data_IF_722204958214
#
_entry.id   IF_722204958214
#
_cell.length_a   1.000
_cell.length_b   1.000
_cell.length_c   1.000
_cell.angle_alpha   90.00
_cell.angle_beta   90.00
_cell.angle_gamma   90.00
#
_symmetry.space_group_name_H-M   'P 1'
#
loop_
_entity.id
_entity.type
_entity.pdbx_description
1 polymer ?
#
# COMPACT_ATOMS: atom_id res chain seq x y z
N UNK A 1 -21.90 11.80 0.71
CA UNK A 1 -20.88 10.34 0.62
C UNK A 1 -20.38 10.65 1.79
N UNK A 2 -20.13 9.30 2.33
CA UNK A 2 -19.43 8.82 3.74
C UNK A 2 -18.22 8.50 2.81
N UNK A 3 -17.09 9.08 2.70
CA UNK A 3 -15.17 9.48 2.30
C UNK A 3 -15.01 7.68 3.07
N UNK A 4 -14.71 6.93 2.11
CA UNK A 4 -14.14 5.69 2.64
C UNK A 4 -12.48 5.95 2.48
N UNK A 5 -11.85 6.33 3.17
CA UNK A 5 -10.33 6.12 3.58
C UNK A 5 -10.10 5.45 3.91
N UNK A 6 -8.82 4.63 3.01
CA UNK A 6 -8.51 3.44 3.49
C UNK A 6 -8.08 2.92 4.58
N UNK A 7 -8.77 2.45 5.51
CA UNK A 7 -8.38 2.13 6.71
C UNK A 7 -7.13 0.97 6.38
N UNK A 8 -5.32 1.36 7.22
CA UNK A 8 -4.74 0.78 7.71
C UNK A 8 -4.97 0.11 8.96
N UNK A 9 -4.76 -1.67 8.67
CA UNK A 9 -4.83 -2.08 9.47
C UNK A 9 -3.37 -3.07 10.38
N UNK A 10 -3.59 -3.40 11.45
CA UNK A 10 -2.63 -4.26 12.40
C UNK A 10 -3.08 -5.61 12.23
N UNK A 11 -2.25 -6.83 12.03
CA UNK A 11 -2.77 -8.22 11.73
C UNK A 11 -3.25 -8.07 13.35
N UNK A 12 -4.70 -8.69 13.73
CA UNK A 12 -4.72 -8.91 14.77
C UNK A 12 -5.86 -7.75 15.25
N UNK A 13 -5.88 -6.30 14.50
CA UNK A 13 -6.31 -5.40 14.95
C UNK A 13 -7.89 -5.53 14.92
N UNK A 14 -8.52 -4.75 15.68
CA UNK A 14 -10.37 -4.95 15.57
C UNK A 14 -10.29 -3.22 14.69
N UNK A 15 -11.27 -3.90 13.38
CA UNK A 15 -12.00 -2.69 12.80
C UNK A 15 -13.32 -2.44 13.17
N UNK A 16 -13.86 -1.15 13.21
CA UNK A 16 -15.41 -0.61 12.63
C UNK A 16 -16.03 -0.68 11.95
N UNK A 17 -17.03 -1.65 11.68
CA UNK A 17 -17.68 -1.75 10.36
C UNK A 17 -19.17 -1.05 10.85
N UNK A 18 -19.64 0.03 9.84
CA UNK A 18 -20.69 0.90 9.76
C UNK A 18 -21.69 0.25 8.79
N UNK A 19 -22.61 -0.75 9.27
CA UNK A 19 -23.99 -0.84 8.29
C UNK A 19 -25.10 -0.12 8.09
N UNK A 20 -26.17 -0.74 6.98
CA UNK A 20 -27.35 -0.46 6.98
C UNK A 20 -28.25 -1.19 5.95
N UNK A 21 -28.69 -2.09 6.88
CA UNK A 21 -29.81 -3.00 6.38
C UNK A 21 -31.15 -2.29 5.99
N UNK A 22 -32.00 -2.59 5.09
CA UNK A 22 -33.12 -1.99 4.39
C UNK A 22 -34.04 -2.86 4.22
N UNK A 23 -34.94 -2.59 4.85
CA UNK A 23 -36.09 -3.32 4.23
C UNK A 23 -36.94 -2.69 3.28
N UNK A 24 -36.75 -3.21 1.90
CA UNK A 24 -37.29 -2.65 0.69
C UNK A 24 -38.79 -3.37 0.02
N UNK A 25 -39.33 -4.08 1.03
CA UNK A 25 -40.17 -5.07 0.40
C UNK A 25 -41.53 -4.12 1.28
N UNK A 26 -43.37 -4.50 1.28
CA UNK A 26 -44.41 -4.15 1.43
C UNK A 26 -44.77 -4.21 2.87
N UNK A 27 -44.26 -5.82 3.68
CA UNK A 27 -44.26 -6.58 5.01
C UNK A 27 -43.73 -6.01 5.65
N UNK A 28 -43.49 -6.46 6.92
CA UNK A 28 -42.38 -6.15 8.03
C UNK A 28 -41.60 -7.49 8.10
N UNK A 29 -40.05 -7.04 7.92
CA UNK A 29 -38.94 -7.95 8.19
C UNK A 29 -38.82 -8.20 9.42
N UNK A 30 -39.01 -9.70 9.77
CA UNK A 30 -38.15 -10.31 11.45
C UNK A 30 -36.91 -10.18 11.48
N UNK A 31 -36.71 -10.27 12.93
CA UNK A 31 -35.21 -10.10 13.26
C UNK A 31 -34.31 -10.99 12.25
N UNK A 32 -33.04 -10.81 12.23
CA UNK A 32 -32.06 -11.66 11.23
C UNK A 32 -30.86 -11.07 11.82
N UNK A 33 -29.76 -11.32 10.99
CA UNK A 33 -28.49 -10.39 11.02
C UNK A 33 -27.68 -10.12 10.32
N UNK A 34 -26.62 -9.10 10.08
CA UNK A 34 -25.64 -9.18 8.82
C UNK A 34 -24.66 -9.53 9.31
N UNK A 35 -23.99 -10.17 8.51
CA UNK A 35 -22.47 -11.38 8.15
C UNK A 35 -21.51 -10.15 8.20
N UNK A 36 -20.32 -10.40 7.35
CA UNK A 36 -19.06 -9.56 7.54
C UNK A 36 -18.56 -10.45 7.02
N UNK A 37 -17.16 -10.56 6.14
CA UNK A 37 -16.56 -11.22 5.70
C UNK A 37 -15.06 -10.08 4.88
N UNK A 38 -14.35 -10.53 5.30
CA UNK A 38 -12.75 -10.54 4.67
C UNK A 38 -12.51 -11.13 3.29
N UNK A 39 -12.47 -10.74 2.36
CA UNK A 39 -12.17 -10.78 0.72
C UNK A 39 -11.23 -10.35 0.29
N UNK A 40 -10.41 -10.92 -0.74
CA UNK A 40 -9.28 -10.79 -1.65
C UNK A 40 -9.83 -9.94 -3.02
N UNK A 41 -11.21 -9.95 -3.07
CA UNK A 41 -12.05 -9.61 -4.41
C UNK A 41 -13.24 -8.72 -3.73
N UNK A 42 -13.77 -8.14 -4.92
CA UNK A 42 -15.67 -7.85 -4.52
C UNK A 42 -16.69 -8.78 -4.56
N UNK A 43 -16.45 -10.04 -4.48
CA UNK A 43 -17.53 -10.82 -5.14
C UNK A 43 -17.77 -11.38 -3.78
N UNK A 44 -18.51 -12.12 -2.85
CA UNK A 44 -18.83 -12.97 -1.86
C UNK A 44 -18.06 -13.93 -2.35
N UNK A 45 -17.77 -14.77 -2.05
CA UNK A 45 -16.95 -16.76 -2.35
C UNK A 45 -16.56 -17.47 -1.47
N UNK A 46 -16.45 -18.86 -1.49
CA UNK A 46 -15.99 -19.35 -0.42
C UNK A 46 -14.93 -19.69 0.26
N UNK A 47 -13.99 -18.63 -0.08
CA UNK A 47 -12.67 -18.32 -0.02
C UNK A 47 -12.76 -16.88 0.85
N UNK A 48 -13.52 -16.24 1.55
CA UNK A 48 -13.68 -15.32 1.86
C UNK A 48 -13.65 -15.79 3.68
N UNK A 49 -13.35 -15.24 4.34
CA UNK A 49 -13.30 -15.12 5.85
C UNK A 49 -14.32 -14.41 6.78
N UNK A 50 -15.07 -15.31 7.52
CA UNK A 50 -15.84 -14.87 8.44
C UNK A 50 -15.53 -14.50 9.87
N UNK A 51 -15.66 -12.66 9.89
CA UNK A 51 -15.02 -11.95 10.53
C UNK A 51 -16.52 -11.66 11.75
N UNK A 52 -17.43 -12.22 11.60
CA UNK A 52 -18.13 -11.42 12.61
C UNK A 52 -19.89 -11.10 12.24
N UNK A 53 -20.76 -10.75 13.08
CA UNK A 53 -21.52 -10.86 12.59
C UNK A 53 -22.47 -9.83 13.38
N UNK A 54 -23.56 -8.45 13.26
CA UNK A 54 -24.61 -7.78 14.11
C UNK A 54 -25.87 -8.04 13.97
N UNK A 55 -26.38 -8.54 14.76
CA UNK A 55 -27.78 -8.71 15.34
C UNK A 55 -28.81 -7.27 14.38
N UNK A 56 -29.88 -8.25 13.76
CA UNK A 56 -30.70 -6.82 13.70
C UNK A 56 -32.23 -6.92 13.53
N UNK A 57 -32.93 -6.36 14.47
CA UNK A 57 -34.05 -6.57 15.12
C UNK A 57 -35.40 -6.55 13.79
N UNK A 58 -36.72 -6.32 14.25
CA UNK A 58 -37.39 -6.21 13.60
C UNK A 58 -37.37 -4.82 12.37
N UNK A 59 -37.34 -4.84 10.96
CA UNK A 59 -37.60 -3.57 10.43
C UNK A 59 -38.96 -3.89 9.69
N UNK A 60 -39.60 -2.24 10.03
CA UNK A 60 -40.90 -2.00 9.45
C UNK A 60 -40.56 -2.04 7.44
N UNK A 61 -42.01 -1.71 7.03
CA UNK A 61 -41.67 -1.71 5.64
C UNK A 61 -41.04 -0.76 5.01
N UNK A 62 -40.12 -0.05 4.14
CA UNK A 62 -39.04 0.89 3.98
C UNK A 62 -38.15 1.06 4.82
N UNK A 63 -38.03 0.62 6.27
CA UNK A 63 -37.43 1.07 7.23
C UNK A 63 -36.24 0.55 7.15
N UNK A 64 -35.00 1.17 7.86
CA UNK A 64 -33.65 0.93 8.34
C UNK A 64 -33.16 0.82 9.39
N UNK A 65 -32.00 -0.31 9.21
CA UNK A 65 -31.16 -0.45 10.91
C UNK A 65 -29.78 -0.13 10.25
N UNK A 66 -29.55 0.96 11.11
CA UNK A 66 -28.28 1.17 10.79
C UNK A 66 -27.57 0.72 12.42
N UNK A 67 -26.07 0.17 12.14
CA UNK A 67 -25.57 -0.05 13.71
C UNK A 67 -24.19 -0.23 13.10
N UNK A 68 -22.68 -0.15 14.28
CA UNK A 68 -21.69 -0.68 14.14
C UNK A 68 -21.41 -1.64 15.00
N UNK A 69 -20.25 -2.18 14.46
CA UNK A 69 -19.74 -3.76 15.30
C UNK A 69 -18.04 -3.61 14.84
N UNK A 70 -17.81 -4.06 16.20
CA UNK A 70 -15.92 -4.24 16.44
C UNK A 70 -15.85 -5.62 15.55
N UNK A 71 -15.16 -5.46 14.57
CA UNK A 71 -14.69 -6.79 14.02
C UNK A 71 -13.30 -6.97 13.99
N UNK A 72 -12.61 -8.44 14.23
CA UNK A 72 -11.33 -8.67 14.47
C UNK A 72 -10.63 -9.25 12.81
N UNK A 73 -9.41 -8.56 12.77
CA UNK A 73 -8.51 -9.04 11.45
C UNK A 73 -7.84 -10.29 12.29
N UNK A 74 -7.92 -11.70 11.71
CA UNK A 74 -7.26 -12.70 11.99
C UNK A 74 -5.90 -12.50 11.98
N UNK A 75 -5.47 -12.92 13.00
CA UNK A 75 -3.35 -12.88 12.98
C UNK A 75 -2.61 -13.38 12.09
N UNK A 76 -3.49 -14.05 11.44
CA UNK A 76 -2.32 -14.40 10.19
C UNK A 76 -2.90 -14.29 8.96
N UNK A 77 -4.21 -13.43 8.69
CA UNK A 77 -4.16 -12.73 7.39
C UNK A 77 -3.04 -12.14 6.55
N UNK A 78 -2.39 -12.59 6.07
CA UNK A 78 -1.21 -12.07 5.03
C UNK A 78 -1.14 -10.89 4.74
N UNK A 79 -0.20 -10.30 4.60
CA UNK A 79 -0.35 -8.25 3.79
C UNK A 79 -1.02 -8.45 2.42
N UNK A 80 -1.63 -7.55 2.33
CA UNK A 80 -2.21 -7.45 1.37
C UNK A 80 -3.49 -6.18 1.31
N UNK A 81 -4.31 -6.15 0.43
CA UNK A 81 -5.06 -5.68 0.37
C UNK A 81 -6.44 -5.97 0.00
N UNK A 82 -7.67 -5.98 0.68
CA UNK A 82 -8.79 -6.80 1.37
C UNK A 82 -10.14 -5.85 0.61
N UNK A 83 -10.89 -6.79 0.88
CA UNK A 83 -12.69 -6.08 0.95
C UNK A 83 -13.27 -6.43 2.04
N UNK A 84 -14.08 -5.99 3.17
CA UNK A 84 -15.30 -6.00 3.95
C UNK A 84 -16.49 -6.32 2.96
N UNK A 85 -17.07 -6.91 2.61
CA UNK A 85 -18.11 -7.91 2.78
C UNK A 85 -19.34 -8.00 3.85
N UNK A 86 -20.31 -7.08 3.19
CA UNK A 86 -21.59 -7.50 3.95
C UNK A 86 -22.52 -8.20 3.20
N UNK A 87 -23.20 -9.35 4.29
CA UNK A 87 -24.21 -9.80 3.78
C UNK A 87 -25.47 -9.58 4.98
N UNK A 88 -26.52 -8.86 4.49
CA UNK A 88 -27.89 -9.02 5.46
C UNK A 88 -28.08 -10.72 5.04
N UNK A 89 -29.32 -11.04 6.17
CA UNK A 89 -29.96 -11.93 6.24
C UNK A 89 -29.15 -13.49 6.05
N UNK A 90 -27.36 -13.26 6.14
CA UNK A 90 -26.94 -14.32 5.79
C UNK A 90 -27.32 -15.74 6.36
N UNK A 91 -28.30 -15.94 7.45
CA UNK A 91 -28.74 -17.59 7.84
C UNK A 91 -29.96 -17.49 6.83
N UNK A 92 -30.34 -16.39 6.04
CA UNK A 92 -31.87 -16.83 5.46
C UNK A 92 -32.67 -17.14 6.72
N UNK A 93 -32.85 -16.33 7.78
CA UNK A 93 -34.00 -16.21 8.41
C UNK A 93 -35.52 -15.87 8.07
N UNK A 94 -35.34 -14.71 6.94
CA UNK A 94 -36.40 -13.93 6.76
C UNK A 94 -36.65 -14.19 5.30
N UNK A 95 -38.06 -14.96 4.96
CA UNK A 95 -38.39 -15.29 3.44
C UNK A 95 -38.48 -14.00 2.64
N UNK A 96 -37.87 -13.81 1.56
CA UNK A 96 -37.33 -12.47 1.00
C UNK A 96 -37.50 -12.63 -0.16
N UNK A 97 -38.50 -11.78 -0.92
CA UNK A 97 -39.01 -11.77 -2.47
C UNK A 97 -38.03 -11.53 -3.45
N UNK A 98 -37.04 -11.34 -2.91
CA UNK A 98 -35.27 -11.25 -3.64
C UNK A 98 -34.29 -11.64 -2.50
N UNK A 99 -33.81 -12.85 -2.85
CA UNK A 99 -32.79 -13.30 -1.71
C UNK A 99 -31.21 -13.06 -2.29
N UNK A 100 -31.28 -12.23 -3.62
CA UNK A 100 -29.99 -12.18 -4.70
C UNK A 100 -29.41 -11.06 -4.19
N UNK A 101 -30.06 -9.96 -3.24
CA UNK A 101 -29.72 -8.23 -3.72
C UNK A 101 -28.85 -8.05 -2.01
N UNK A 102 -28.90 -9.17 -1.23
CA UNK A 102 -28.30 -9.13 0.72
C UNK A 102 -26.91 -8.44 0.62
N UNK A 103 -26.32 -8.89 0.01
CA UNK A 103 -24.92 -8.65 -0.39
C UNK A 103 -24.39 -7.24 -1.14
N UNK A 104 -23.47 -6.88 -0.29
CA UNK A 104 -22.75 -5.41 -0.29
C UNK A 104 -20.97 -5.80 0.04
N UNK A 105 -20.30 -5.16 -1.25
CA UNK A 105 -18.97 -4.45 -1.04
C UNK A 105 -18.67 -3.51 -0.57
N UNK A 106 -17.59 -3.32 1.13
CA UNK A 106 -17.34 -2.10 1.21
C UNK A 106 -16.18 -1.16 0.54
N UNK A 107 -15.68 -0.85 0.96
CA UNK A 107 -14.23 0.25 0.35
C UNK A 107 -13.03 -0.99 1.32
N UNK A 108 -12.38 -1.02 0.67
CA UNK A 108 -10.48 -2.36 0.51
C UNK A 108 -10.49 -1.52 1.96
N UNK A 109 -9.73 -2.34 2.62
CA UNK A 109 -8.41 -2.21 4.05
C UNK A 109 -7.31 -2.71 3.13
N UNK A 110 -6.26 -2.24 3.95
CA UNK A 110 -5.27 -2.95 3.53
C UNK A 110 -4.49 -3.73 4.83
N UNK A 111 -3.71 -4.33 5.44
CA UNK A 111 -3.50 -5.33 6.07
C UNK A 111 -1.89 -5.62 5.98
N UNK A 112 -1.12 -5.20 7.19
CA UNK A 112 0.51 -5.73 7.40
C UNK A 112 1.29 -4.33 7.49
N UNK A 113 2.50 -4.47 7.14
CA UNK A 113 3.47 -3.01 7.36
C UNK A 113 3.23 -2.80 5.53
N UNK A 114 3.79 -1.49 5.19
CA UNK A 114 4.11 -0.80 3.85
C UNK A 114 5.29 0.28 3.99
N UNK A 115 6.13 -0.58 2.78
CA UNK A 115 7.73 0.63 3.40
C UNK A 115 7.81 1.22 1.74
N UNK A 116 8.13 2.64 2.65
CA UNK A 116 7.78 3.56 1.46
C UNK A 116 8.87 4.14 1.38
N UNK A 117 10.12 5.03 0.09
CA UNK A 117 10.83 5.84 0.43
C UNK A 117 10.28 7.08 0.49
N UNK A 118 10.23 7.86 1.70
CA UNK A 118 9.52 8.80 1.96
C UNK A 118 10.31 10.51 1.71
N UNK A 119 11.91 9.79 1.72
CA UNK A 119 12.96 10.80 0.88
C UNK A 119 13.60 10.09 0.03
N UNK A 120 14.23 10.84 -0.91
CA UNK A 120 15.52 10.30 -1.70
C UNK A 120 16.34 11.25 -2.12
N UNK A 121 17.55 11.73 -2.15
CA UNK A 121 18.38 12.36 -2.78
C UNK A 121 20.23 11.34 -3.31
N UNK A 122 20.33 12.58 -4.01
CA UNK A 122 21.64 11.76 -4.49
C UNK A 122 22.82 13.27 -4.63
N UNK A 123 24.26 13.28 -4.98
CA UNK A 123 24.61 14.31 -5.30
C UNK A 123 24.35 14.62 -6.61
N UNK A 124 24.61 15.68 -7.48
CA UNK A 124 23.99 16.49 -8.68
C UNK A 124 25.13 16.04 -9.38
N UNK A 125 25.47 16.19 -9.35
CA UNK A 125 27.48 15.57 -10.26
C UNK A 125 28.19 14.13 -9.71
N UNK A 126 28.48 13.68 -11.23
CA UNK A 126 29.44 12.36 -10.44
C UNK A 126 30.18 12.16 -11.75
N UNK A 127 31.03 11.15 -11.86
CA UNK A 127 32.13 10.51 -12.78
C UNK A 127 31.88 9.21 -13.14
N UNK A 128 32.19 8.76 -14.13
CA UNK A 128 32.26 7.49 -14.57
C UNK A 128 33.47 7.05 -13.37
N UNK A 129 33.54 5.76 -13.06
CA UNK A 129 34.21 4.79 -12.07
C UNK A 129 33.88 5.79 -10.57
N UNK A 130 33.54 6.76 -10.65
CA UNK A 130 33.35 8.03 -9.56
C UNK A 130 32.84 7.56 -8.37
N UNK A 131 32.35 8.14 -7.27
CA UNK A 131 31.44 7.92 -5.96
C UNK A 131 30.37 8.87 -6.12
N UNK A 132 29.33 8.18 -5.98
CA UNK A 132 27.84 9.08 -5.61
C UNK A 132 27.27 8.77 -4.16
N UNK A 133 26.92 9.84 -3.55
CA UNK A 133 26.05 9.32 -2.12
C UNK A 133 25.23 9.40 -2.53
N UNK A 134 24.18 8.92 -1.88
CA UNK A 134 22.46 8.86 -2.15
C UNK A 134 22.23 8.75 -0.34
N UNK A 135 21.33 9.80 -0.45
CA UNK A 135 20.82 9.47 1.11
C UNK A 135 19.10 9.40 0.67
N UNK A 136 18.62 8.41 1.63
CA UNK A 136 17.08 8.22 1.74
C UNK A 136 16.52 8.02 3.10
N UNK A 137 15.03 8.08 2.74
CA UNK A 137 14.73 7.59 4.36
C UNK A 137 13.43 6.51 3.61
N UNK A 138 13.53 5.27 4.22
CA UNK A 138 12.74 4.09 4.20
C UNK A 138 11.59 4.49 5.48
N UNK A 139 10.77 4.31 5.11
CA UNK A 139 9.50 4.62 6.36
C UNK A 139 8.32 3.38 5.81
N UNK A 140 7.72 2.49 6.92
CA UNK A 140 6.98 2.46 7.25
C UNK A 140 5.63 2.82 7.49
N UNK A 141 4.57 2.99 6.60
CA UNK A 141 3.42 4.20 6.66
C UNK A 141 2.56 2.58 6.59
N UNK A 142 2.69 1.44 6.75
CA UNK A 142 1.12 0.64 7.38
C UNK A 142 1.03 0.31 8.86
N UNK A 143 0.30 -0.03 9.00
CA UNK A 143 -0.16 -0.49 10.67
C UNK A 143 0.22 -1.74 11.49
N UNK A 144 1.35 -1.98 10.66
CA UNK A 144 2.27 -3.69 11.54
C UNK A 144 3.66 -3.19 10.91
N UNK A 145 4.21 -3.76 11.91
CA UNK A 145 5.99 -3.82 11.96
C UNK A 145 6.22 -4.55 10.53
N UNK A 146 7.40 -3.92 10.13
CA UNK A 146 7.95 -4.50 8.73
C UNK A 146 9.29 -5.40 9.58
N UNK A 147 9.71 -6.47 9.06
CA UNK A 147 11.00 -7.01 9.37
C UNK A 147 11.85 -6.59 8.38
N UNK A 148 13.08 -6.45 9.43
CA UNK A 148 14.68 -6.27 8.31
C UNK A 148 14.53 -6.38 7.17
N UNK A 149 14.82 -5.64 5.73
CA UNK A 149 14.37 -5.44 4.54
C UNK A 149 15.67 -4.75 4.17
N UNK A 150 15.50 -4.25 2.44
CA UNK A 150 16.68 -4.08 2.09
C UNK A 150 16.29 -2.30 1.02
N UNK A 151 16.87 -1.10 0.85
CA UNK A 151 16.73 0.09 0.03
C UNK A 151 17.30 -0.90 -1.40
N UNK A 152 17.46 -0.68 -2.48
CA UNK A 152 17.68 -0.72 -3.60
C UNK A 152 18.37 0.42 -4.56
N UNK A 153 19.33 0.63 -4.72
CA UNK A 153 19.76 1.63 -5.73
C UNK A 153 19.92 1.93 -7.06
N UNK A 154 19.56 2.48 -7.94
CA UNK A 154 19.45 1.93 -9.33
C UNK A 154 19.46 3.42 -10.13
N UNK A 155 20.74 3.05 -10.97
CA UNK A 155 21.00 4.48 -11.52
C UNK A 155 20.19 4.12 -13.08
N UNK A 156 19.39 5.36 -13.36
CA UNK A 156 18.30 5.69 -14.43
C UNK A 156 18.81 6.41 -15.71
N UNK A 157 18.58 6.35 -16.82
CA UNK A 157 18.59 7.40 -17.90
C UNK A 157 17.35 8.58 -18.13
N UNK A 158 16.42 7.84 -17.73
CA UNK A 158 15.06 8.26 -17.96
C UNK A 158 13.96 8.20 -16.68
N UNK A 159 14.76 7.82 -15.72
CA UNK A 159 13.76 7.87 -14.10
C UNK A 159 12.53 7.10 -13.91
N UNK A 160 12.66 6.34 -15.25
CA UNK A 160 11.53 4.84 -15.37
C UNK A 160 12.30 3.67 -14.33
N UNK A 161 11.75 3.24 -13.53
CA UNK A 161 11.96 1.86 -12.70
C UNK A 161 11.68 0.34 -13.69
N UNK A 162 12.59 0.47 -14.99
CA UNK A 162 12.65 -0.42 -15.68
C UNK A 162 13.47 -1.48 -15.51
N UNK A 163 13.58 -3.19 -15.75
CA UNK A 163 14.39 -3.88 -15.78
C UNK A 163 15.35 -4.09 -17.19
N UNK A 164 15.21 -3.04 -17.95
CA UNK A 164 16.21 -3.41 -18.90
C UNK A 164 17.46 -2.15 -19.14
N UNK A 165 17.51 -0.74 -18.34
CA UNK A 165 17.79 -0.03 -18.87
C UNK A 165 18.28 0.92 -17.62
N UNK A 166 18.50 -0.01 -16.84
CA UNK A 166 18.98 1.17 -15.34
C UNK A 166 20.08 -0.35 -14.74
N UNK A 167 20.94 0.43 -13.85
CA UNK A 167 21.61 -0.52 -13.41
C UNK A 167 21.54 -0.58 -12.01
N UNK A 168 21.57 -1.79 -11.39
CA UNK A 168 21.90 -1.68 -9.81
C UNK A 168 23.27 -0.78 -9.58
N UNK A 169 23.40 0.12 -8.58
CA UNK A 169 24.08 0.57 -7.84
C UNK A 169 24.66 -0.24 -6.68
N UNK A 170 23.99 -1.32 -5.82
CA UNK A 170 23.72 -1.04 -4.45
C UNK A 170 22.60 -0.96 -3.79
N UNK A 171 22.81 -1.27 -2.39
CA UNK A 171 21.99 -1.39 -1.23
C UNK A 171 22.02 -1.06 0.12
N UNK A 172 21.05 -0.88 0.78
CA UNK A 172 21.43 -0.41 2.44
C UNK A 172 20.49 -1.33 3.01
N UNK A 173 21.24 -2.08 4.33
CA UNK A 173 20.09 -2.58 5.24
C UNK A 173 19.61 -1.64 5.79
N UNK A 174 17.78 -2.08 6.25
CA UNK A 174 17.06 -1.43 6.67
C UNK A 174 16.23 -1.94 8.07
N UNK A 175 16.77 -2.28 9.15
CA UNK A 175 16.59 -2.75 10.36
C UNK A 175 14.81 -2.65 10.64
N UNK A 176 13.83 -4.00 11.22
CA UNK A 176 12.64 -3.99 11.73
C UNK A 176 12.30 -2.32 12.07
N UNK A 177 10.93 -2.09 11.04
CA UNK A 177 10.29 -0.95 11.13
C UNK A 177 8.83 -0.83 11.91
N UNK A 178 8.78 -0.42 13.03
CA UNK A 178 7.33 -0.14 13.30
C UNK A 178 6.52 0.35 12.81
N UNK A 179 5.05 0.23 13.13
CA UNK A 179 4.21 1.48 12.61
C UNK A 179 4.79 2.86 12.87
N UNK A 180 4.86 3.38 10.77
CA UNK A 180 5.28 5.09 11.40
C UNK A 180 6.68 5.23 11.62
N UNK A 181 7.17 3.77 11.54
CA UNK A 181 8.78 4.26 11.96
C UNK A 181 9.45 4.19 10.49
N UNK A 182 10.58 5.15 10.44
CA UNK A 182 11.84 5.33 9.44
C UNK A 182 13.12 4.95 10.07
N UNK A 183 13.75 4.57 8.84
CA UNK A 183 15.49 4.42 8.76
C UNK A 183 15.73 5.47 7.51
N UNK A 184 16.48 6.28 8.25
CA UNK A 184 17.73 7.16 7.45
C UNK A 184 18.87 7.00 7.46
N UNK A 185 19.34 7.05 6.13
CA UNK A 185 21.08 6.91 6.04
C UNK A 185 21.33 7.27 4.37
N UNK A 186 23.05 7.96 4.65
CA UNK A 186 23.61 8.37 3.49
C UNK A 186 24.33 6.87 2.91
N UNK A 187 23.74 6.62 1.70
CA UNK A 187 24.89 5.11 1.16
C UNK A 187 25.96 5.59 -0.02
N UNK A 188 27.14 5.22 0.00
CA UNK A 188 28.30 5.77 -1.08
C UNK A 188 27.70 4.78 -1.80
N UNK A 189 27.57 4.87 -3.09
CA UNK A 189 27.86 4.20 -3.91
C UNK A 189 28.87 4.65 -5.56
N UNK A 190 29.00 3.23 -6.27
CA UNK A 190 29.75 4.00 -7.46
C UNK A 190 29.10 3.89 -8.82
N UNK A 191 29.08 4.97 -9.54
CA UNK A 191 28.77 5.07 -10.77
C UNK A 191 29.54 3.87 -11.83
N UNK A 192 29.22 2.98 -12.15
CA UNK A 192 29.75 1.77 -13.14
C UNK A 192 30.81 2.81 -14.33
N UNK A 193 32.42 2.12 -14.40
CA UNK A 193 33.36 3.24 -15.36
C UNK A 193 32.47 3.05 -17.06
N UNK A 194 31.56 2.66 -17.53
CA UNK A 194 31.41 2.44 -18.52
C UNK A 194 30.31 3.37 -19.03
N UNK A 195 29.94 3.89 -17.49
CA UNK A 195 28.65 5.03 -17.84
C UNK A 195 28.97 6.22 -19.15
N UNK A 196 28.33 6.64 -19.88
CA UNK A 196 28.04 7.25 -20.72
C UNK A 196 28.22 9.01 -20.36
N UNK A 197 28.70 9.90 -20.35
CA UNK A 197 28.66 11.29 -20.05
C UNK A 197 27.04 11.39 -20.47
N UNK A 198 26.30 12.36 -19.76
CA UNK A 198 24.87 12.61 -19.76
C UNK A 198 23.89 13.06 -18.30
N UNK A 199 22.74 13.33 -18.46
CA UNK A 199 21.88 12.90 -17.73
C UNK A 199 21.10 11.91 -16.91
N UNK A 200 21.09 11.44 -15.81
CA UNK A 200 20.74 9.83 -15.20
C UNK A 200 19.95 10.81 -14.02
N UNK A 201 19.24 9.56 -13.58
CA UNK A 201 18.31 10.17 -11.89
C UNK A 201 18.95 8.61 -11.40
N UNK A 202 19.12 8.79 -10.41
CA UNK A 202 19.14 7.70 -9.12
C UNK A 202 17.45 7.30 -8.51
N UNK A 203 17.21 6.05 -8.94
CA UNK A 203 16.08 5.17 -8.05
C UNK A 203 15.97 4.57 -7.27
N UNK A 204 15.42 4.98 -6.05
CA UNK A 204 15.49 4.44 -5.31
C UNK A 204 14.43 3.50 -4.50
N UNK A 205 14.33 1.93 -4.15
CA UNK A 205 13.19 1.18 -4.24
C UNK A 205 12.91 0.60 -2.75
N UNK A 206 12.78 0.60 -2.08
CA UNK A 206 12.27 -0.16 -0.56
C UNK A 206 11.73 -1.51 -0.83
N UNK A 207 12.56 -2.48 -0.18
CA UNK A 207 11.95 -3.65 -0.38
C UNK A 207 12.55 -4.00 -1.78
N UNK A 208 13.75 -3.97 -2.31
CA UNK A 208 13.88 -4.00 -3.94
C UNK A 208 14.21 -5.70 -4.07
N UNK A 209 13.92 -6.03 -3.12
CA UNK A 209 14.35 -7.84 -3.07
C UNK A 209 12.88 -8.60 -3.05
N UNK A 210 11.79 -7.57 -2.09
CA UNK A 210 10.97 -8.60 -1.69
C UNK A 210 10.90 -9.47 -0.84
N UNK A 211 11.64 -9.07 -0.09
CA UNK A 211 12.22 -9.66 1.12
C UNK A 211 10.93 -10.14 2.61
N UNK A 212 10.16 -8.84 2.72
CA UNK A 212 9.26 -8.88 3.50
C UNK A 212 7.82 -8.07 2.41
N UNK A 213 6.53 -9.12 2.92
CA UNK A 213 5.27 -9.20 2.21
C UNK A 213 4.87 -7.82 2.89
N UNK A 214 3.89 -6.77 2.00
CA UNK A 214 3.64 -5.55 2.13
C UNK A 214 1.93 -5.77 1.67
N UNK A 215 1.26 -4.59 2.28
CA UNK A 215 0.13 -4.26 1.74
C UNK A 215 0.37 -3.77 0.92
N UNK A 216 1.03 -3.26 0.51
CA UNK A 216 1.56 -2.35 -1.45
C UNK A 216 2.33 -2.27 -1.85
N UNK A 217 2.77 -3.39 -2.68
CA UNK A 217 4.08 -3.46 -3.26
C UNK A 217 4.07 -2.12 -4.23
N UNK A 218 3.20 -1.80 -5.00
CA UNK A 218 3.84 -1.08 -5.97
C UNK A 218 3.94 0.67 -5.54
N UNK A 219 4.22 1.11 -4.33
CA UNK A 219 4.16 2.79 -4.16
C UNK A 219 5.95 2.04 -3.22
N UNK A 220 6.62 1.82 -3.28
CA UNK A 220 8.02 1.46 -2.73
C UNK A 220 9.11 2.02 -3.67
N UNK A 221 9.02 2.36 -4.54
CA UNK A 221 9.60 3.21 -5.73
C UNK A 221 9.68 4.65 -5.29
N UNK A 222 11.27 5.41 -5.09
CA UNK A 222 11.29 6.81 -5.37
C UNK A 222 12.21 7.49 -6.54
N UNK A 223 12.35 8.60 -7.14
CA UNK A 223 12.84 9.39 -7.99
C UNK A 223 13.90 10.22 -7.57
N UNK A 224 15.75 10.44 -7.61
CA UNK A 224 15.87 11.65 -6.73
C UNK A 224 16.15 12.32 -7.81
N UNK A 225 16.61 13.88 -7.68
CA UNK A 225 16.73 14.83 -8.90
C UNK A 225 17.86 14.43 -9.69
N UNK A 226 17.63 14.72 -11.15
CA UNK A 226 18.81 14.63 -11.91
C UNK A 226 20.11 14.72 -11.20
N UNK A 227 21.41 13.49 -11.91
CA UNK A 227 22.34 13.50 -11.61
C UNK A 227 23.11 13.53 -12.99
N UNK A 228 23.97 14.80 -13.10
CA UNK A 228 24.77 14.67 -14.18
C UNK A 228 26.31 14.05 -14.21
N UNK A 229 26.52 13.25 -15.18
CA UNK A 229 27.85 12.17 -14.86
C UNK A 229 28.67 12.84 -16.42
N UNK A 230 29.86 12.80 -15.98
CA UNK A 230 30.63 13.39 -16.66
C UNK A 230 31.69 15.01 -16.70
N UNK A 231 31.93 15.42 -17.80
CA UNK A 231 32.77 16.55 -17.75
C UNK A 231 31.60 17.51 -18.29
N UNK A 232 31.89 18.61 -17.46
CA UNK A 232 30.71 19.88 -18.03
C UNK A 232 31.57 21.38 -18.54
N UNK A 233 31.58 21.41 -19.62
CA UNK A 233 32.48 22.71 -20.17
C UNK A 233 31.43 23.40 -20.52
N UNK A 234 32.23 25.03 -19.90
CA UNK A 234 31.24 26.14 -20.39
C UNK A 234 32.23 27.35 -20.54
N UNK A 235 32.33 28.13 -21.60
CA UNK A 235 32.83 28.94 -21.84
C UNK A 235 32.63 30.21 -20.84
N UNK A 236 33.48 30.83 -19.60
CA UNK A 236 33.32 32.33 -18.87
C UNK A 236 33.86 33.31 -19.40
N UNK A 237 34.26 33.20 -20.72
CA UNK A 237 34.90 34.52 -21.06
C UNK A 237 35.31 34.36 -22.96
N UNK A 238 34.96 35.51 -23.65
CA UNK A 238 35.12 35.46 -24.41
C UNK A 238 35.54 37.33 -25.14
N UNK A 239 36.32 37.54 -25.56
CA UNK A 239 36.86 39.01 -25.97
C UNK A 239 37.46 39.19 -27.39
N UNK A 240 36.84 39.52 -27.88
CA UNK A 240 37.38 40.31 -29.59
C UNK A 240 38.27 41.67 -29.40
N UNK A 241 39.25 41.61 -29.79
CA UNK A 241 39.76 43.20 -30.03
C UNK A 241 39.59 43.64 -31.46
#
# INVERSE_FOLDING_TARGET
RPGWEAVLERWGATIVVTDSTKNQGAGPAGPSSTAFYLSLDTSFGPTDVFLGSRAIGEIAPGGIATGSVPLQIPPATPAGSYFIIARADWSNSVPETVETNNTRTGGSIRVGGDLVLSALSASTTAMPGGPITVTDTTRNQGPAPVPDSQTGFYLSPNGILSSIENVFLGSRPVGTLDPSGSSTASTQLVIPPGTAPGRYYVIGAADWNGAAAEGNETNNSRISISVRIGPDLVNTGFSAA
#
